data_IF_237265975471
#
_entry.id   IF_237265975471
#
_cell.length_a   1.000
_cell.length_b   1.000
_cell.length_c   1.000
_cell.angle_alpha   90.00
_cell.angle_beta   90.00
_cell.angle_gamma   90.00
#
_symmetry.space_group_name_H-M   'P 1'
#
loop_
_entity.id
_entity.type
_entity.pdbx_description
1 polymer ?
#
# COMPACT_ATOMS: atom_id res chain seq x y z
N UNK A 1 18.31 -4.96 -7.76
CA UNK A 1 17.38 -6.10 -6.54
C UNK A 1 16.80 -5.12 -6.28
N UNK A 2 15.52 -5.30 -5.54
CA UNK A 2 14.40 -4.67 -4.44
C UNK A 2 15.32 -4.77 -3.28
N UNK A 3 16.17 -5.87 -2.57
CA UNK A 3 17.15 -5.34 -1.57
C UNK A 3 18.06 -3.85 -2.17
N UNK A 4 18.76 -3.94 -3.03
CA UNK A 4 19.29 -3.04 -3.10
C UNK A 4 18.81 -1.17 -3.17
N UNK A 5 17.63 -1.48 -3.70
CA UNK A 5 17.14 -0.19 -3.96
C UNK A 5 16.14 0.05 -2.42
N UNK A 6 15.83 -1.08 -1.93
CA UNK A 6 15.94 -0.74 -0.19
C UNK A 6 16.65 -0.35 0.55
N UNK A 7 17.59 -0.87 -0.09
CA UNK A 7 19.20 -0.30 0.83
C UNK A 7 19.58 1.15 0.77
N UNK A 8 19.24 1.43 -0.84
CA UNK A 8 19.69 2.78 -1.26
C UNK A 8 18.98 3.74 -0.57
N UNK A 9 17.28 3.76 -0.20
CA UNK A 9 16.49 4.43 -0.19
C UNK A 9 16.44 4.40 1.62
N UNK A 10 16.91 4.00 2.30
CA UNK A 10 16.96 3.39 3.96
C UNK A 10 19.18 4.30 3.90
N UNK A 11 19.48 4.65 3.06
CA UNK A 11 21.19 4.67 3.16
C UNK A 11 21.78 5.83 3.73
N UNK A 12 22.14 5.95 5.16
CA UNK A 12 22.14 7.08 6.13
C UNK A 12 21.68 7.29 7.06
N UNK A 13 20.21 6.47 6.95
CA UNK A 13 19.13 6.85 7.93
C UNK A 13 19.46 5.56 9.10
N UNK A 14 17.89 5.58 10.09
CA UNK A 14 17.76 5.06 11.21
C UNK A 14 16.23 4.65 11.26
N UNK A 15 16.20 3.13 10.68
CA UNK A 15 14.71 2.84 10.65
C UNK A 15 15.10 1.46 11.47
N UNK A 16 13.37 1.37 11.95
CA UNK A 16 12.88 0.57 12.83
C UNK A 16 12.69 -1.02 11.83
N UNK A 17 13.12 -1.77 12.45
CA UNK A 17 13.26 -3.20 11.77
C UNK A 17 11.17 -3.68 11.20
N UNK A 18 10.49 -3.49 11.58
CA UNK A 18 9.51 -3.73 11.32
C UNK A 18 8.94 -3.25 9.93
N UNK A 19 9.37 -1.61 9.89
CA UNK A 19 9.34 -0.86 8.35
C UNK A 19 10.18 -1.49 7.62
N UNK A 20 11.40 -1.94 7.60
CA UNK A 20 11.87 -2.74 6.67
C UNK A 20 11.46 -3.54 6.25
N UNK A 21 10.92 -4.88 6.52
CA UNK A 21 9.62 -5.69 6.67
C UNK A 21 8.82 -4.99 5.81
N UNK A 22 7.96 -4.22 6.09
CA UNK A 22 6.86 -3.68 5.32
C UNK A 22 7.55 -3.08 4.21
N UNK A 23 8.74 -2.71 3.66
CA UNK A 23 9.33 -2.16 2.32
C UNK A 23 9.55 -2.95 1.21
N UNK A 24 9.58 -4.57 1.66
CA UNK A 24 9.29 -5.63 1.46
C UNK A 24 7.79 -5.93 0.83
N UNK A 25 6.76 -5.61 1.40
CA UNK A 25 5.52 -5.89 1.49
C UNK A 25 5.33 -5.09 0.48
N UNK A 26 5.35 -3.63 0.28
CA UNK A 26 5.40 -2.12 -0.48
C UNK A 26 6.07 -2.43 -1.68
N UNK A 27 7.17 -3.42 -1.73
CA UNK A 27 7.94 -3.68 -3.27
C UNK A 27 7.10 -4.95 -4.37
N UNK A 28 6.11 -5.57 -3.11
CA UNK A 28 5.46 -6.70 -3.60
C UNK A 28 4.53 -6.43 -4.14
N UNK A 29 3.45 -5.14 -3.92
CA UNK A 29 2.49 -4.57 -4.25
C UNK A 29 2.65 -3.95 -5.48
N UNK A 30 3.71 -2.97 -5.66
CA UNK A 30 4.60 -2.69 -7.16
C UNK A 30 3.98 -3.82 -8.10
N UNK A 31 4.84 -5.11 -7.71
CA UNK A 31 5.05 -6.21 -8.92
C UNK A 31 3.55 -6.63 -8.90
N UNK A 32 2.67 -6.67 -7.82
CA UNK A 32 1.14 -6.64 -8.52
C UNK A 32 0.37 -6.01 -9.32
N UNK A 33 0.80 -4.44 -8.86
CA UNK A 33 0.48 -3.96 -9.95
C UNK A 33 0.95 -3.83 -11.22
N UNK A 34 2.17 -4.12 -11.35
CA UNK A 34 2.78 -4.30 -12.95
C UNK A 34 1.87 -5.41 -13.65
N UNK A 35 1.69 -6.78 -12.94
CA UNK A 35 1.25 -7.83 -13.09
C UNK A 35 0.08 -7.73 -13.89
N UNK A 36 -0.92 -6.85 -12.76
CA UNK A 36 -2.41 -6.83 -13.25
C UNK A 36 -2.72 -5.76 -14.29
N UNK A 37 -1.73 -5.16 -14.55
CA UNK A 37 -1.17 -3.97 -16.45
C UNK A 37 -1.39 -4.98 -17.02
N UNK A 38 -0.76 -6.26 -17.12
CA UNK A 38 -1.31 -6.86 -18.24
C UNK A 38 -2.27 -8.12 -18.08
N UNK A 39 -2.28 -8.63 -16.97
CA UNK A 39 -3.44 -9.23 -16.49
C UNK A 39 -4.79 -8.79 -17.02
N UNK A 40 -5.32 -7.70 -16.60
CA UNK A 40 -6.56 -6.81 -16.63
C UNK A 40 -6.31 -6.74 -18.05
N UNK A 41 -5.62 -6.77 -19.01
CA UNK A 41 -5.63 -6.78 -20.86
C UNK A 41 -6.62 -7.59 -20.86
N UNK A 42 -6.53 -8.91 -20.87
CA UNK A 42 -6.72 -9.95 -20.97
C UNK A 42 -7.97 -10.87 -20.42
N UNK A 43 -7.86 -10.80 -19.56
CA UNK A 43 -9.36 -11.27 -18.42
C UNK A 43 -9.88 -10.19 -17.80
N UNK A 44 -11.08 -10.48 -17.06
CA UNK A 44 -12.11 -9.87 -16.65
C UNK A 44 -11.93 -8.90 -15.24
N UNK A 45 -12.25 -8.19 -14.70
CA UNK A 45 -12.31 -7.50 -13.38
C UNK A 45 -12.82 -7.86 -12.59
N UNK A 46 -13.81 -8.59 -12.66
CA UNK A 46 -15.23 -8.65 -12.07
C UNK A 46 -14.89 -9.31 -10.22
N UNK A 47 -13.96 -10.02 -10.22
CA UNK A 47 -13.62 -10.29 -8.77
C UNK A 47 -12.42 -9.78 -8.05
N UNK A 48 -11.66 -8.81 -8.93
CA UNK A 48 -10.56 -7.86 -8.30
C UNK A 48 -11.27 -6.92 -7.16
N UNK A 49 -12.49 -6.24 -7.46
CA UNK A 49 -12.76 -5.28 -6.52
C UNK A 49 -13.66 -5.86 -5.28
N UNK A 50 -14.61 -7.05 -5.44
CA UNK A 50 -14.70 -8.04 -4.22
C UNK A 50 -13.58 -8.36 -3.61
N UNK A 51 -12.52 -8.88 -4.20
CA UNK A 51 -11.31 -9.04 -3.59
C UNK A 51 -11.01 -8.31 -2.70
N UNK A 52 -10.89 -6.86 -2.76
CA UNK A 52 -9.88 -5.92 -2.46
C UNK A 52 -11.06 -5.58 -1.31
N UNK A 53 -12.17 -5.53 -1.58
CA UNK A 53 -13.02 -4.90 -0.39
C UNK A 53 -12.84 -6.12 0.66
N UNK A 54 -12.93 -7.66 0.43
CA UNK A 54 -12.88 -8.26 1.37
C UNK A 54 -11.66 -8.32 2.36
N UNK A 55 -10.43 -7.66 1.91
CA UNK A 55 -9.44 -7.97 2.53
C UNK A 55 -9.58 -6.58 3.04
N UNK A 56 -9.84 -5.17 2.71
CA UNK A 56 -10.10 -4.13 3.30
C UNK A 56 -11.23 -4.19 4.47
N UNK A 57 -12.18 -5.02 4.64
CA UNK A 57 -13.29 -5.32 5.53
C UNK A 57 -12.26 -5.85 6.65
N UNK A 58 -12.01 -7.41 6.15
CA UNK A 58 -11.06 -7.60 7.30
C UNK A 58 -9.89 -7.30 8.05
N UNK A 59 -9.24 -6.55 7.05
CA UNK A 59 -8.56 -5.36 7.97
C UNK A 59 -9.17 -4.32 9.11
N UNK A 60 -10.11 -3.88 8.90
CA UNK A 60 -11.03 -3.45 9.59
C UNK A 60 -11.55 -3.87 11.00
N UNK A 61 -11.85 -5.31 10.50
CA UNK A 61 -12.28 -6.28 11.83
C UNK A 61 -10.89 -6.54 12.91
N UNK A 62 -10.34 -6.59 12.26
CA UNK A 62 -8.78 -6.96 12.96
C UNK A 62 -7.77 -5.48 13.55
N UNK A 63 -8.53 -4.44 13.69
CA UNK A 63 -8.59 -3.21 14.05
C UNK A 63 -8.21 -3.42 15.58
N UNK A 64 -7.09 -2.61 16.27
CA UNK A 64 -6.72 -2.60 17.80
C UNK A 64 -7.90 -2.39 18.55
N UNK A 65 -8.51 -3.03 19.70
CA UNK A 65 -9.43 -2.96 20.66
C UNK A 65 -8.90 -2.40 21.57
N UNK A 66 -9.86 -1.55 22.27
CA UNK A 66 -9.25 -0.84 23.80
C UNK A 66 -10.66 -0.70 24.56
N UNK A 67 -10.64 -1.98 25.28
CA UNK A 67 -9.76 -2.43 25.93
C UNK A 67 -8.71 -4.10 24.93
N UNK A 68 -7.81 -4.47 24.95
CA UNK A 68 -6.65 -5.35 24.42
C UNK A 68 -8.15 -6.67 24.32
N UNK A 69 -8.68 -6.76 23.14
CA UNK A 69 -9.14 -8.46 23.27
C UNK A 69 -8.26 -9.56 23.63
N UNK A 70 -8.39 -10.17 25.10
CA UNK A 70 -7.95 -11.32 25.40
C UNK A 70 -7.86 -12.34 24.46
N UNK A 71 -8.46 -12.78 23.97
CA UNK A 71 -9.29 -14.16 22.70
C UNK A 71 -8.36 -14.13 21.69
N UNK A 72 -7.74 -12.75 21.74
CA UNK A 72 -6.77 -12.37 20.32
C UNK A 72 -5.56 -13.85 20.03
N UNK A 73 -5.34 -14.85 18.92
CA UNK A 73 -4.41 -15.58 19.21
C UNK A 73 -2.94 -14.92 18.48
N UNK A 74 -3.44 -13.83 18.00
CA UNK A 74 -2.31 -13.01 16.84
C UNK A 74 -2.42 -11.15 16.82
N UNK A 75 -1.38 -11.02 17.13
CA UNK A 75 -1.20 -9.54 17.30
C UNK A 75 -1.90 -8.88 16.21
N UNK A 76 -2.45 -7.37 16.32
CA UNK A 76 -3.28 -6.90 15.51
C UNK A 76 -2.08 -6.84 14.27
N UNK A 77 -2.63 -6.22 13.26
CA UNK A 77 -1.16 -5.57 11.80
C UNK A 77 -1.23 -4.43 12.19
N UNK A 78 0.10 -3.99 11.92
CA UNK A 78 0.34 -2.86 12.24
C UNK A 78 -0.31 -1.59 11.18
N UNK A 79 -0.62 -0.56 12.10
CA UNK A 79 -1.56 0.28 11.40
C UNK A 79 -0.94 1.39 10.41
N UNK A 80 0.69 1.30 10.70
CA UNK A 80 1.01 1.78 9.29
C UNK A 80 1.01 1.29 8.13
N UNK A 81 1.39 -0.07 7.93
CA UNK A 81 1.05 -0.71 6.40
C UNK A 81 -0.05 -1.07 6.26
N UNK A 82 -1.09 -1.23 6.88
CA UNK A 82 -2.69 -1.09 6.70
C UNK A 82 -3.00 -0.31 5.88
N UNK A 83 -2.63 1.12 5.82
CA UNK A 83 -3.18 2.16 5.84
C UNK A 83 -2.07 2.25 4.08
N UNK A 84 -1.08 1.73 4.33
CA UNK A 84 -0.56 1.82 2.96
C UNK A 84 -1.01 0.57 1.64
N UNK A 85 -1.80 -0.61 2.95
CA UNK A 85 -2.20 -1.38 2.14
C UNK A 85 -3.87 -1.40 1.22
N UNK A 86 -4.71 -0.12 2.19
CA UNK A 86 -5.77 0.32 1.92
C UNK A 86 -5.36 1.30 0.93
N UNK A 87 -4.23 1.86 0.56
CA UNK A 87 -4.01 2.78 -0.47
C UNK A 87 -3.20 2.32 -1.90
N UNK A 88 -2.66 1.04 -1.28
CA UNK A 88 -2.99 0.32 -2.89
C UNK A 88 -4.17 -0.56 -3.09
N UNK A 89 -4.57 -0.91 -2.60
CA UNK A 89 -6.52 -1.05 -3.23
C UNK A 89 -6.83 0.31 -4.11
N UNK A 90 -6.47 1.62 -3.35
CA UNK A 90 -7.79 2.19 -4.14
C UNK A 90 -6.46 2.82 -5.28
N UNK A 91 -5.46 3.28 -5.25
CA UNK A 91 -4.07 2.95 -5.79
C UNK A 91 -4.72 1.89 -7.39
N UNK A 92 -4.79 0.89 -7.27
CA UNK A 92 -5.41 -0.62 -8.06
C UNK A 92 -6.64 -0.10 -8.86
N UNK A 93 -7.76 -0.12 -7.83
CA UNK A 93 -8.99 0.66 -8.83
C UNK A 93 -8.94 2.23 -9.56
N UNK A 94 -8.59 2.85 -8.81
CA UNK A 94 -8.04 4.09 -9.77
C UNK A 94 -7.22 3.94 -10.82
N UNK A 95 -6.02 3.28 -11.33
CA UNK A 95 -5.43 2.80 -12.00
C UNK A 95 -6.23 2.22 -13.21
N UNK A 96 -7.15 1.39 -13.32
CA UNK A 96 -8.03 0.34 -14.15
C UNK A 96 -9.15 1.14 -14.53
N UNK A 97 -9.64 2.49 -13.52
CA UNK A 97 -10.84 2.89 -13.90
C UNK A 97 -12.06 1.77 -13.33
N UNK A 98 -11.86 1.09 -12.54
CA UNK A 98 -12.48 0.13 -11.84
C UNK A 98 -13.87 0.07 -11.11
N UNK A 99 -13.93 1.20 -10.24
CA UNK A 99 -15.33 1.83 -9.76
C UNK A 99 -15.38 3.56 -9.59
N UNK A 100 -16.58 3.65 -9.74
CA UNK A 100 -17.23 5.04 -9.63
C UNK A 100 -16.71 5.95 -8.19
N UNK A 101 -16.37 7.38 -8.40
CA UNK A 101 -15.92 7.89 -6.75
C UNK A 101 -16.45 7.78 -5.83
N UNK A 102 -17.86 7.62 -5.96
CA UNK A 102 -18.41 7.26 -4.56
C UNK A 102 -19.04 5.77 -4.06
N UNK A 103 -18.16 4.78 -4.67
CA UNK A 103 -17.68 3.76 -4.04
C UNK A 103 -17.86 3.30 -3.12
N UNK A 104 -18.20 1.93 -2.36
CA UNK A 104 -17.79 1.73 -0.75
C UNK A 104 -16.99 1.20 -0.40
N UNK A 105 -15.46 1.40 -1.66
CA UNK A 105 -14.37 0.74 -1.41
C UNK A 105 -13.47 2.17 -0.66
N UNK A 106 -13.64 3.14 -1.01
CA UNK A 106 -13.30 4.33 -0.27
C UNK A 106 -13.65 4.41 0.97
N UNK A 107 -15.32 4.46 1.73
CA UNK A 107 -15.21 4.33 3.09
C UNK A 107 -13.93 2.96 3.58
N UNK A 108 -14.56 2.11 3.47
CA UNK A 108 -13.69 0.64 3.60
C UNK A 108 -12.13 0.81 3.91
N UNK A 109 -11.46 1.57 2.46
CA UNK A 109 -10.10 2.09 2.63
C UNK A 109 -9.74 3.08 4.06
N UNK A 110 -10.42 4.05 4.17
CA UNK A 110 -10.19 5.38 5.09
C UNK A 110 -10.70 4.86 5.91
N UNK A 111 -11.78 3.61 6.83
CA UNK A 111 -11.99 2.86 7.77
C UNK A 111 -10.39 2.30 7.69
N UNK A 112 -10.12 1.42 7.35
CA UNK A 112 -8.70 0.09 7.33
C UNK A 112 -7.75 1.45 7.70
N UNK A 113 -7.38 2.48 7.34
CA UNK A 113 -6.44 3.73 7.48
C UNK A 113 -6.30 4.23 8.70
N UNK A 114 -7.54 4.21 9.60
CA UNK A 114 -7.92 5.18 10.86
C UNK A 114 -7.24 5.44 11.80
N UNK A 115 -5.96 4.16 12.12
CA UNK A 115 -5.40 4.33 13.07
C UNK A 115 -4.03 4.65 12.67
N UNK A 116 -3.73 5.31 11.56
CA UNK A 116 -2.46 5.51 10.77
C UNK A 116 -2.57 6.81 10.38
N UNK A 117 -2.48 8.01 11.43
CA UNK A 117 -2.75 9.16 10.79
C UNK A 117 -1.68 9.86 10.38
N UNK A 118 -0.26 9.29 10.52
CA UNK A 118 1.15 9.17 10.27
C UNK A 118 1.60 9.03 8.61
N UNK A 119 0.26 8.07 8.26
CA UNK A 119 0.26 7.86 6.95
C UNK A 119 -0.73 8.92 6.18
N UNK A 120 -0.39 9.26 4.95
CA UNK A 120 -0.72 9.78 3.79
C UNK A 120 -1.57 9.12 2.78
N UNK A 121 -2.65 8.49 2.88
CA UNK A 121 -3.24 8.09 2.56
C UNK A 121 -3.24 8.35 0.74
N UNK A 122 -3.59 9.69 0.50
CA UNK A 122 -4.09 9.74 -0.62
C UNK A 122 -2.52 10.40 -1.48
N UNK A 123 -1.99 10.41 -0.89
CA UNK A 123 -0.53 10.49 -1.58
C UNK A 123 -0.21 9.08 -2.13
N UNK A 124 0.16 8.03 -1.00
CA UNK A 124 0.31 6.60 -1.53
C UNK A 124 -0.53 6.42 -2.65
N UNK A 125 -1.67 6.60 -2.30
CA UNK A 125 -2.64 5.76 -3.69
C UNK A 125 -2.33 6.61 -4.86
N UNK A 126 -1.66 8.04 -4.79
CA UNK A 126 -1.12 8.38 -6.08
C UNK A 126 0.13 8.01 -6.87
N UNK A 127 0.90 7.67 -5.64
CA UNK A 127 2.16 7.05 -6.09
C UNK A 127 1.71 5.42 -6.82
N UNK A 128 1.05 4.65 -6.30
CA UNK A 128 0.78 3.76 -7.01
C UNK A 128 0.37 3.70 -8.31
N UNK A 129 -0.98 4.19 -8.45
CA UNK A 129 -1.38 5.19 -9.48
C UNK A 129 -1.01 5.25 -10.59
N UNK A 130 0.03 6.08 -10.21
CA UNK A 130 0.74 6.75 -11.23
C UNK A 130 2.35 5.90 -11.73
N UNK A 131 2.16 5.19 -11.23
CA UNK A 131 3.68 4.42 -11.72
C UNK A 131 3.37 3.78 -13.32
N UNK A 132 4.66 4.50 -13.72
CA UNK A 132 4.84 3.76 -14.62
C UNK A 132 4.17 2.64 -15.41
N UNK A 133 3.96 2.73 -16.65
CA UNK A 133 3.56 1.45 -17.28
C UNK A 133 4.84 0.96 -18.06
N UNK A 134 4.97 -1.19 -17.67
CA UNK A 134 6.03 -1.60 -18.69
C UNK A 134 7.35 -0.70 -18.27
N UNK A 135 7.76 -0.59 -17.14
CA UNK A 135 9.03 -0.01 -16.26
C UNK A 135 10.18 -0.50 -17.07
N UNK A 136 10.93 0.18 -17.21
CA UNK A 136 12.71 -0.20 -17.55
C UNK A 136 13.37 -0.40 -16.15
N UNK A 137 14.37 -1.13 -15.78
CA UNK A 137 15.07 -1.35 -14.63
C UNK A 137 15.36 -0.41 -13.87
N UNK A 138 15.70 0.82 -14.51
CA UNK A 138 15.64 2.08 -14.09
C UNK A 138 14.99 3.05 -13.18
N UNK A 139 14.08 2.81 -14.05
CA UNK A 139 12.37 3.51 -13.75
C UNK A 139 11.53 2.39 -12.61
N UNK A 140 11.64 1.23 -12.43
CA UNK A 140 11.01 0.68 -11.57
C UNK A 140 12.32 0.67 -10.15
N UNK A 141 13.34 0.92 -10.16
CA UNK A 141 14.46 1.07 -8.93
C UNK A 141 14.28 2.71 -8.62
N UNK A 142 13.41 3.99 -9.73
CA UNK A 142 13.49 4.54 -8.97
C UNK A 142 12.17 4.67 -8.26
N UNK A 143 11.23 4.13 -8.86
CA UNK A 143 9.73 4.08 -8.31
C UNK A 143 9.68 3.89 -7.00
N UNK A 144 10.92 2.66 -6.47
CA UNK A 144 10.72 1.92 -5.16
C UNK A 144 11.59 2.16 -4.22
N UNK A 145 12.50 2.77 -4.19
CA UNK A 145 13.45 4.04 -4.12
C UNK A 145 12.20 5.29 -2.97
N UNK A 146 11.66 5.74 -4.42
CA UNK A 146 10.55 6.92 -3.71
C UNK A 146 9.53 6.43 -2.73
N UNK A 147 9.36 5.45 -3.31
CA UNK A 147 7.82 5.11 -2.58
C UNK A 147 8.32 4.24 -1.10
N UNK A 148 9.61 3.40 -0.74
CA UNK A 148 10.25 3.07 0.44
C UNK A 148 10.69 3.80 1.29
N UNK A 149 11.45 5.10 0.46
CA UNK A 149 11.37 6.26 1.42
C UNK A 149 10.96 6.78 2.16
N UNK A 150 9.64 7.32 1.31
CA UNK A 150 8.36 7.82 1.87
C UNK A 150 7.60 7.28 3.34
N UNK A 151 7.89 5.77 2.78
CA UNK A 151 7.02 4.99 3.79
C UNK A 151 7.87 5.00 5.31
N UNK A 152 9.25 4.90 4.51
CA UNK A 152 10.16 4.88 6.13
C UNK A 152 10.77 5.99 7.17
N UNK A 153 10.62 6.72 6.10
CA UNK A 153 11.11 7.86 6.55
C UNK A 153 10.00 9.25 6.91
N UNK A 154 9.02 9.14 6.53
CA UNK A 154 8.03 10.49 6.46
C UNK A 154 7.80 11.69 5.54
N UNK A 155 8.69 11.02 4.43
CA UNK A 155 9.33 11.88 3.22
C UNK A 155 7.89 12.63 2.49
N UNK A 156 6.92 12.47 2.83
CA UNK A 156 5.74 13.02 1.91
C UNK A 156 5.68 14.13 2.90
N UNK A 157 5.47 13.80 4.10
CA UNK A 157 5.41 15.00 4.78
C UNK A 157 6.81 15.78 5.03
N UNK A 158 7.90 15.78 4.51
CA UNK A 158 8.67 16.66 4.44
C UNK A 158 8.97 17.31 3.56
N UNK A 159 8.20 17.19 2.50
CA UNK A 159 7.83 17.90 1.40
C UNK A 159 6.75 19.20 1.37
N UNK A 160 6.00 19.46 2.35
CA UNK A 160 5.08 20.13 2.87
C UNK A 160 5.94 21.36 3.47
#
# INVERSE_FOLDING_TARGET
>A
STREAILLALAGRSVEQRKLTHCYQIANHMKDIYADDVWLEVAPADKLVPFLESGLAAAVADRPRDPPAWDRLTPAADPDITAVNAAFALGLVERHDLVDDDHRIYDLAHAAAQDAPEIDVTAFTRRFRNLARDPDDSEYRKALVDVTRAYATGGERAAD
#
